data_IF_367875458818
#
_entry.id   IF_367875458818
#
_cell.length_a   1.000
_cell.length_b   1.000
_cell.length_c   1.000
_cell.angle_alpha   90.00
_cell.angle_beta   90.00
_cell.angle_gamma   90.00
#
_symmetry.space_group_name_H-M   'P 1'
#
loop_
_entity.id
_entity.type
_entity.pdbx_description
1 polymer ?
#
# COMPACT_ATOMS: atom_id res chain seq x y z
N UNK A 1 -12.37 12.29 -9.15
CA UNK A 1 -11.94 11.59 -7.43
C UNK A 1 -11.44 10.20 -7.64
N UNK A 2 -10.28 10.00 -7.22
CA UNK A 2 -9.60 8.80 -7.00
C UNK A 2 -9.88 8.08 -6.10
N UNK A 3 -10.64 6.82 -6.62
CA UNK A 3 -10.85 5.56 -5.64
C UNK A 3 -9.80 5.36 -4.26
N UNK A 4 -10.64 5.36 -2.86
CA UNK A 4 -9.65 5.55 -2.42
C UNK A 4 -8.87 3.67 -1.86
N UNK A 5 -9.68 2.62 -2.46
CA UNK A 5 -9.16 1.20 -2.76
C UNK A 5 -7.73 1.50 -4.13
N UNK A 6 -8.15 2.20 -4.84
CA UNK A 6 -7.15 1.92 -6.28
C UNK A 6 -5.47 3.00 -5.51
N UNK A 7 -6.17 3.82 -4.73
CA UNK A 7 -4.78 4.00 -4.08
C UNK A 7 -4.05 3.32 -3.29
N UNK A 8 -4.83 3.08 -2.33
CA UNK A 8 -3.92 1.86 -1.36
C UNK A 8 -3.34 0.48 -2.28
N UNK A 9 -4.20 0.09 -3.30
CA UNK A 9 -3.89 -0.96 -4.28
C UNK A 9 -2.29 -0.51 -4.65
N UNK A 10 -2.12 0.84 -5.26
CA UNK A 10 -1.16 1.36 -6.05
C UNK A 10 0.15 1.83 -5.00
N UNK A 11 -0.25 1.90 -4.43
CA UNK A 11 0.77 2.57 -2.75
C UNK A 11 1.03 1.46 -2.13
N UNK A 12 1.02 0.23 -1.83
CA UNK A 12 0.94 -1.16 -1.86
C UNK A 12 2.28 -1.83 -2.83
N UNK A 13 1.65 -2.17 -3.92
CA UNK A 13 2.23 -2.26 -5.45
C UNK A 13 3.84 -1.61 -5.33
N UNK A 14 3.53 -0.47 -5.36
CA UNK A 14 4.86 0.86 -5.72
C UNK A 14 6.22 0.33 -4.08
N UNK A 15 5.30 0.31 -2.97
CA UNK A 15 6.08 -0.39 -1.85
C UNK A 15 6.77 -1.09 -1.69
N UNK A 16 5.70 -2.57 -2.08
CA UNK A 16 6.15 -4.22 -2.11
C UNK A 16 7.25 -3.97 -3.14
N UNK A 17 7.33 -3.37 -4.35
CA UNK A 17 8.05 -3.51 -5.46
C UNK A 17 9.67 -3.01 -5.59
N UNK A 18 9.60 -2.24 -4.53
CA UNK A 18 10.79 -1.34 -4.16
C UNK A 18 11.69 -2.26 -2.81
N UNK A 19 10.80 -2.91 -2.17
CA UNK A 19 11.30 -3.69 -0.84
C UNK A 19 11.86 -5.12 -1.83
N UNK A 20 11.46 -5.58 -2.64
CA UNK A 20 11.62 -6.85 -3.74
C UNK A 20 12.81 -6.76 -4.34
N UNK A 21 12.96 -5.29 -5.46
CA UNK A 21 13.75 -4.91 -6.05
C UNK A 21 15.38 -4.18 -5.33
N UNK A 22 15.21 -3.79 -4.26
CA UNK A 22 16.47 -3.59 -3.60
C UNK A 22 16.42 -3.80 -1.95
N UNK A 23 15.46 -4.37 -1.92
CA UNK A 23 15.80 -4.77 0.27
C UNK A 23 16.61 -3.64 1.09
N UNK A 24 16.24 -2.69 0.36
CA UNK A 24 17.68 -1.33 0.68
C UNK A 24 16.40 -0.33 1.88
N UNK A 25 17.05 -0.43 3.28
CA UNK A 25 16.02 0.77 4.17
C UNK A 25 15.86 1.81 3.70
N UNK A 26 16.70 2.47 3.35
CA UNK A 26 16.64 3.96 3.02
C UNK A 26 15.53 4.03 1.92
N UNK A 27 15.90 3.12 0.97
CA UNK A 27 15.06 3.44 -0.35
C UNK A 27 13.40 2.87 0.25
N UNK A 28 13.68 1.94 0.67
CA UNK A 28 11.85 1.03 1.47
C UNK A 28 11.43 2.58 1.86
N UNK A 29 12.31 3.03 2.78
CA UNK A 29 11.23 4.38 3.83
C UNK A 29 11.14 5.81 3.14
N UNK A 30 11.29 5.47 2.14
CA UNK A 30 11.25 6.62 0.92
C UNK A 30 10.34 6.50 0.24
N UNK A 31 9.91 5.33 -0.09
CA UNK A 31 8.70 5.06 -0.88
C UNK A 31 7.73 5.08 -0.26
N UNK A 32 7.90 4.49 1.14
CA UNK A 32 6.23 4.74 1.99
C UNK A 32 6.09 5.96 2.16
N UNK A 33 7.52 6.83 2.33
CA UNK A 33 7.31 8.52 2.32
C UNK A 33 6.51 8.94 1.52
N UNK A 34 6.68 9.11 0.59
CA UNK A 34 6.26 9.07 -1.24
C UNK A 34 4.84 9.10 -0.84
N UNK A 35 4.73 7.64 -1.11
CA UNK A 35 3.12 6.98 -1.35
C UNK A 35 2.13 7.98 -0.43
N UNK A 36 2.50 8.00 0.85
CA UNK A 36 1.80 8.74 1.87
C UNK A 36 1.52 10.27 1.76
N UNK A 37 2.63 10.87 0.84
CA UNK A 37 2.56 12.18 1.06
C UNK A 37 1.63 12.31 -0.34
N UNK A 38 1.77 11.48 -1.22
CA UNK A 38 0.53 11.92 -2.59
C UNK A 38 -0.70 10.98 -2.45
N UNK A 39 -0.89 9.98 -1.45
CA UNK A 39 -2.19 9.05 -1.83
C UNK A 39 -3.04 9.29 -0.07
N UNK A 40 -1.85 9.88 0.60
CA UNK A 40 -2.46 9.49 2.29
C UNK A 40 -3.98 10.46 2.49
N UNK A 41 -3.94 11.64 1.68
CA UNK A 41 -5.34 12.45 2.09
C UNK A 41 -6.41 11.89 1.31
N UNK A 42 -5.94 10.95 0.20
CA UNK A 42 -7.37 10.20 -0.40
C UNK A 42 -8.00 8.79 0.26
N UNK A 43 -6.48 7.98 0.90
CA UNK A 43 -7.17 6.68 1.71
C UNK A 43 -6.73 6.67 2.81
N UNK A 44 -6.34 7.58 3.12
CA UNK A 44 -5.55 7.52 4.66
C UNK A 44 -3.84 7.16 4.53
N UNK A 45 -3.50 6.10 3.79
CA UNK A 45 -2.40 6.10 3.42
C UNK A 45 -1.66 4.79 4.19
N UNK A 46 -2.77 3.80 4.17
CA UNK A 46 -2.53 2.73 5.30
C UNK A 46 -1.23 1.84 4.73
N UNK A 47 -1.37 1.80 3.51
CA UNK A 47 -0.67 0.97 2.71
C UNK A 47 -0.30 -0.88 3.15
N UNK A 48 -1.07 -1.08 4.24
CA UNK A 48 -0.67 -2.27 5.12
C UNK A 48 -1.86 -2.65 5.66
N UNK A 49 -2.53 -4.25 5.77
CA UNK A 49 -3.65 -4.72 6.56
C UNK A 49 -3.48 -4.06 7.95
N UNK A 50 -2.46 -4.95 8.38
CA UNK A 50 -2.09 -4.32 10.35
C UNK A 50 -2.52 -2.81 10.14
N UNK A 51 -2.13 -1.64 9.57
CA UNK A 51 -2.22 -0.79 9.71
C UNK A 51 -3.72 -0.16 9.64
N UNK A 52 -4.36 -0.62 8.90
CA UNK A 52 -5.69 -0.54 8.61
C UNK A 52 -6.60 -1.10 9.72
N UNK A 53 -5.79 -2.44 10.27
CA UNK A 53 -6.79 -3.38 11.31
C UNK A 53 -5.97 -1.83 12.74
N UNK A 54 -5.67 -1.06 13.16
CA UNK A 54 -4.86 -0.54 14.23
C UNK A 54 -5.80 1.03 13.42
N UNK A 55 -6.01 1.09 12.79
CA UNK A 55 -6.67 2.81 12.64
C UNK A 55 -8.32 2.38 12.41
N UNK A 56 -8.75 1.07 11.82
CA UNK A 56 -10.30 0.78 12.49
C UNK A 56 -10.27 0.61 14.27
N UNK A 57 -9.26 0.18 14.59
CA UNK A 57 -9.42 -0.04 16.20
C UNK A 57 -9.07 1.30 16.75
N UNK A 58 -8.73 2.63 15.88
CA UNK A 58 -8.55 3.85 16.30
C UNK A 58 -9.41 4.68 16.33
N UNK A 59 -10.17 4.04 15.57
CA UNK A 59 -12.14 4.60 15.09
C UNK A 59 -11.71 5.97 13.78
N UNK A 60 -10.24 5.52 12.94
CA UNK A 60 -10.24 6.18 12.02
C UNK A 60 -10.54 5.98 10.45
N UNK A 61 -10.82 4.30 10.64
CA UNK A 61 -11.23 3.97 9.01
C UNK A 61 -12.59 3.21 9.47
N UNK A 62 -13.17 3.32 8.60
CA UNK A 62 -14.71 2.36 9.14
C UNK A 62 -14.30 1.18 8.87
N UNK A 63 -15.32 0.27 9.84
CA UNK A 63 -15.24 -0.98 9.84
C UNK A 63 -15.65 -1.96 8.82
N UNK A 64 -16.37 -1.63 7.74
CA UNK A 64 -16.96 -1.73 6.64
C UNK A 64 -15.74 -1.69 5.55
N UNK A 65 -14.75 -1.12 5.45
CA UNK A 65 -13.58 -0.58 4.22
C UNK A 65 -12.36 -1.34 4.83
N UNK A 66 -12.33 -2.19 6.00
CA UNK A 66 -10.99 -2.78 6.42
C UNK A 66 -11.35 -3.97 5.26
N UNK A 67 -11.82 -5.03 4.95
CA UNK A 67 -11.92 -5.92 4.18
C UNK A 67 -11.42 -5.72 2.52
N UNK A 68 -12.20 -4.46 2.22
CA UNK A 68 -11.92 -3.94 0.83
C UNK A 68 -10.46 -3.36 1.11
N UNK A 69 -10.17 -2.46 2.08
CA UNK A 69 -8.56 -2.47 2.58
C UNK A 69 -7.52 -3.54 1.94
N UNK A 70 -7.66 -4.90 2.68
CA UNK A 70 -7.02 -5.56 2.96
C UNK A 70 -6.93 -5.90 1.54
N UNK A 71 -7.82 -6.61 1.25
CA UNK A 71 -7.63 -7.10 -0.09
C UNK A 71 -7.12 -5.96 -1.34
N UNK A 72 -7.09 -4.71 -1.45
CA UNK A 72 -6.28 -3.97 -2.29
C UNK A 72 -4.98 -3.62 -2.23
N UNK A 73 -4.77 -4.10 -0.72
CA UNK A 73 -3.55 -3.91 -0.28
C UNK A 73 -2.68 -5.53 -0.58
N UNK A 74 -2.96 -6.35 -0.57
CA UNK A 74 -2.59 -7.83 -0.69
C UNK A 74 -2.81 -8.21 -2.17
N UNK A 75 -3.65 -7.74 -2.96
CA UNK A 75 -4.04 -7.44 -4.71
C UNK A 75 -2.80 -6.68 -5.05
N UNK A 76 -2.47 -5.59 -4.43
CA UNK A 76 -1.58 -4.73 -4.87
C UNK A 76 0.10 -5.53 -4.86
N UNK A 77 0.36 -6.10 -3.59
CA UNK A 77 1.66 -6.59 -3.44
C UNK A 77 1.86 -7.82 -3.87
N UNK A 78 0.64 -8.61 -4.48
CA UNK A 78 1.22 -9.86 -5.57
C UNK A 78 1.27 -9.31 -7.22
N UNK A 79 0.45 -8.03 -7.08
CA UNK A 79 0.56 -7.72 -8.66
C UNK A 79 2.53 -7.24 -8.34
N UNK A 80 3.04 -6.73 -7.25
CA UNK A 80 4.14 -6.07 -7.25
C UNK A 80 5.31 -6.96 -7.34
N UNK A 81 5.09 -8.23 -6.77
CA UNK A 81 5.49 -9.84 -7.35
C UNK A 81 5.54 -10.25 -8.21
N UNK A 82 4.36 -10.40 -9.13
CA UNK A 82 4.67 -10.80 -10.64
C UNK A 82 5.50 -9.95 -11.40
N UNK A 83 5.31 -8.34 -11.42
CA UNK A 83 5.92 -7.63 -11.65
C UNK A 83 7.23 -7.93 -11.70
N UNK A 84 7.50 -8.13 -10.49
CA UNK A 84 9.28 -7.92 -9.94
C UNK A 84 9.97 -9.27 -11.03
N UNK A 85 9.11 -10.37 -10.94
CA UNK A 85 9.36 -12.15 -11.36
C UNK A 85 9.65 -11.64 -13.33
N UNK A 86 8.88 -10.99 -13.72
CA UNK A 86 9.15 -10.82 -15.10
C UNK A 86 9.69 -9.35 -15.72
N UNK A 87 9.82 -8.59 -15.05
CA UNK A 87 10.59 -7.29 -15.06
C UNK A 87 12.01 -7.23 -14.60
N UNK A 88 12.73 -7.67 -15.54
CA UNK A 88 14.02 -8.12 -15.78
C UNK A 88 14.99 -6.32 -15.94
N UNK A 89 14.80 -5.61 -14.36
CA UNK A 89 16.23 -4.33 -14.52
C UNK A 89 16.99 -4.52 -13.95
#
# INVERSE_FOLDING_TARGET
MLNKYLVEFLGTLFFVYIILATGNAVAIGAAMAIIVMVGGSISGGNFNPAVSVAMVAAGRLSSSELLPYILAQIGGGLVALELFKRVKL
#
